data_IF_040288671342
#
_entry.id   IF_040288671342
#
_cell.length_a   1.000
_cell.length_b   1.000
_cell.length_c   1.000
_cell.angle_alpha   90.00
_cell.angle_beta   90.00
_cell.angle_gamma   90.00
#
_symmetry.space_group_name_H-M   'P 1'
#
loop_
_entity.id
_entity.type
_entity.pdbx_description
1 polymer ?
#
# COMPACT_ATOMS: atom_id res chain seq x y z
N UNK A 1 -65.80 -19.16 17.91
CA UNK A 1 -64.20 -18.99 18.50
C UNK A 1 -63.07 -18.67 17.79
N UNK A 2 -63.05 -16.97 18.34
CA UNK A 2 -62.27 -15.92 17.14
C UNK A 2 -61.23 -16.80 18.08
N UNK A 3 -60.04 -15.92 17.04
CA UNK A 3 -58.24 -16.17 17.41
C UNK A 3 -57.70 -17.48 17.01
N UNK A 4 -57.81 -17.76 15.74
CA UNK A 4 -57.17 -18.63 14.15
C UNK A 4 -56.09 -17.14 14.18
N UNK A 5 -55.27 -16.32 14.55
CA UNK A 5 -54.63 -15.53 13.84
C UNK A 5 -53.59 -14.94 15.03
N UNK A 6 -52.69 -15.70 15.59
CA UNK A 6 -51.62 -15.12 16.09
C UNK A 6 -49.98 -15.65 16.30
N UNK A 7 -49.74 -15.14 15.41
CA UNK A 7 -48.02 -15.03 15.18
C UNK A 7 -47.00 -16.53 14.99
N UNK A 8 -47.34 -17.15 13.70
CA UNK A 8 -45.47 -17.69 13.46
C UNK A 8 -45.08 -16.73 13.34
N UNK A 9 -44.56 -16.10 14.34
CA UNK A 9 -43.23 -15.05 14.26
C UNK A 9 -42.22 -14.77 15.00
N UNK A 10 -41.59 -16.43 15.22
CA UNK A 10 -40.86 -16.55 16.20
C UNK A 10 -39.55 -17.65 15.41
N UNK A 11 -40.28 -17.83 14.11
CA UNK A 11 -38.93 -18.61 13.49
C UNK A 11 -37.97 -17.83 12.19
N UNK A 12 -37.76 -16.60 11.99
CA UNK A 12 -37.38 -16.04 10.92
C UNK A 12 -36.18 -14.89 11.42
N UNK A 13 -35.51 -15.22 13.00
CA UNK A 13 -34.20 -14.29 13.40
C UNK A 13 -33.21 -14.76 13.42
N UNK A 14 -32.89 -15.94 13.06
CA UNK A 14 -31.47 -16.56 13.52
C UNK A 14 -31.00 -16.77 11.67
N UNK A 15 -30.87 -15.87 10.81
CA UNK A 15 -29.73 -16.11 10.15
C UNK A 15 -29.70 -14.71 9.60
N UNK A 16 -29.11 -14.41 10.02
CA UNK A 16 -28.28 -12.68 9.29
C UNK A 16 -27.33 -12.29 10.09
N UNK A 17 -26.51 -13.59 10.85
CA UNK A 17 -24.86 -13.28 10.43
C UNK A 17 -24.18 -13.00 9.00
N UNK A 18 -24.88 -11.85 8.60
CA UNK A 18 -23.74 -11.74 7.44
C UNK A 18 -22.57 -11.75 7.73
N UNK A 19 -21.29 -12.60 7.78
CA UNK A 19 -20.01 -12.09 7.43
C UNK A 19 -19.55 -11.41 6.41
N UNK A 20 -19.92 -9.99 7.00
CA UNK A 20 -19.16 -8.87 6.12
C UNK A 20 -17.78 -9.56 6.06
N UNK A 21 -17.15 -10.53 5.67
CA UNK A 21 -15.74 -10.55 5.00
C UNK A 21 -15.67 -8.87 4.38
N UNK A 22 -14.68 -8.67 5.55
CA UNK A 22 -14.32 -7.16 4.94
C UNK A 22 -13.52 -7.54 3.16
N UNK A 23 -14.55 -6.90 2.30
CA UNK A 23 -13.73 -7.21 0.59
C UNK A 23 -12.55 -6.69 0.95
N UNK A 24 -11.21 -7.23 1.20
CA UNK A 24 -10.09 -7.13 1.35
C UNK A 24 -10.25 -6.69 -0.49
N UNK A 25 -10.59 -5.63 -0.48
CA UNK A 25 -10.65 -5.14 -2.30
C UNK A 25 -9.25 -4.44 -2.03
N UNK A 26 -8.04 -5.31 -2.72
CA UNK A 26 -6.98 -5.17 -2.68
C UNK A 26 -6.77 -3.80 -3.58
N UNK A 27 -6.52 -2.67 -2.39
CA UNK A 27 -6.69 -1.81 -3.37
C UNK A 27 -5.15 -1.31 -3.99
N UNK A 28 -5.69 -0.58 -5.18
CA UNK A 28 -5.01 -1.00 -6.78
C UNK A 28 -3.63 0.48 -6.59
N UNK A 29 -2.49 -0.61 -6.32
CA UNK A 29 -1.44 0.18 -5.65
C UNK A 29 -0.14 1.34 -7.29
N UNK A 30 -1.08 0.99 -8.43
CA UNK A 30 -0.89 1.85 -9.33
C UNK A 30 -1.38 3.35 -9.27
N UNK A 31 -0.11 3.76 -9.92
CA UNK A 31 0.06 5.59 -9.86
C UNK A 31 1.17 5.92 -9.04
N UNK A 32 0.94 7.55 -8.68
CA UNK A 32 2.09 8.28 -8.95
C UNK A 32 1.53 8.52 -6.85
N UNK A 33 2.41 8.04 -6.23
CA UNK A 33 2.49 8.60 -4.59
C UNK A 33 3.59 9.00 -3.67
N UNK A 34 2.93 10.31 -3.29
CA UNK A 34 4.22 12.03 -2.73
C UNK A 34 4.58 11.31 -1.80
N UNK A 35 6.16 10.49 -1.59
CA UNK A 35 6.27 9.69 0.06
C UNK A 35 7.21 10.94 0.62
N UNK A 36 7.58 10.73 1.59
CA UNK A 36 8.34 11.31 3.21
C UNK A 36 8.93 10.04 3.69
N UNK A 37 9.96 10.66 4.08
CA UNK A 37 11.47 9.72 4.51
C UNK A 37 12.20 11.08 5.72
N UNK A 38 11.49 11.48 6.88
CA UNK A 38 12.00 13.05 7.41
C UNK A 38 13.39 12.27 8.00
N UNK A 39 13.50 11.07 8.22
CA UNK A 39 15.61 10.45 8.68
C UNK A 39 16.25 10.27 7.58
N UNK A 40 15.58 10.70 6.65
CA UNK A 40 16.74 10.13 5.16
C UNK A 40 17.79 11.61 5.21
N UNK A 41 18.42 11.92 4.39
CA UNK A 41 19.08 12.95 3.82
C UNK A 41 18.42 13.76 2.90
N UNK A 42 18.21 15.29 3.16
CA UNK A 42 17.45 16.06 2.74
C UNK A 42 17.07 16.08 1.23
N UNK A 43 18.25 15.35 0.61
CA UNK A 43 18.14 14.55 -1.25
C UNK A 43 17.43 13.70 -1.22
N UNK A 44 17.05 12.77 -0.51
CA UNK A 44 16.11 11.82 -0.24
C UNK A 44 15.00 11.89 0.78
N UNK A 45 14.46 12.39 1.01
CA UNK A 45 13.72 12.97 2.20
C UNK A 45 12.15 12.68 1.69
N UNK A 46 11.87 13.66 0.77
CA UNK A 46 10.92 13.49 0.13
C UNK A 46 10.96 12.85 -1.51
N UNK A 47 10.08 12.78 -2.35
CA UNK A 47 9.75 12.57 -3.98
C UNK A 47 8.59 11.79 -4.03
N UNK A 48 8.71 11.16 -5.25
CA UNK A 48 7.49 10.02 -5.92
C UNK A 48 8.16 9.28 -5.98
N UNK A 49 7.08 8.24 -5.96
CA UNK A 49 7.43 6.34 -6.27
C UNK A 49 6.33 6.57 -7.37
N UNK A 50 6.46 5.75 -8.39
CA UNK A 50 5.41 5.80 -9.78
C UNK A 50 5.55 4.32 -9.92
N UNK A 51 4.19 3.62 -9.29
CA UNK A 51 3.97 2.27 -9.55
C UNK A 51 3.25 1.99 -10.62
N UNK A 52 3.67 1.14 -11.47
CA UNK A 52 3.12 0.51 -12.71
C UNK A 52 3.52 -0.50 -13.26
N UNK A 53 3.09 -0.86 -14.63
CA UNK A 53 3.25 -2.17 -15.19
C UNK A 53 4.26 -2.37 -16.39
N UNK A 54 4.93 -2.87 -16.57
CA UNK A 54 5.37 -3.05 -17.72
C UNK A 54 5.16 -4.99 -18.45
N UNK A 55 5.19 -4.77 -19.27
CA UNK A 55 4.80 -6.31 -19.62
C UNK A 55 4.33 -7.42 -18.88
N UNK A 56 3.40 -6.87 -18.14
CA UNK A 56 2.47 -8.17 -16.91
C UNK A 56 3.26 -7.76 -15.74
N UNK A 57 4.45 -6.91 -15.73
CA UNK A 57 5.51 -7.03 -14.17
C UNK A 57 5.18 -5.53 -14.23
N UNK A 58 5.12 -6.05 -12.24
CA UNK A 58 4.91 -4.37 -11.46
C UNK A 58 6.25 -3.98 -11.67
N UNK A 59 6.24 -2.37 -11.65
CA UNK A 59 7.39 -1.74 -11.57
C UNK A 59 7.33 -0.67 -10.81
N UNK A 60 8.61 0.06 -9.99
CA UNK A 60 8.51 0.89 -9.12
C UNK A 60 9.81 2.19 -9.95
N UNK A 61 9.13 3.08 -10.16
CA UNK A 61 10.05 4.50 -10.19
C UNK A 61 10.36 5.40 -9.13
N UNK A 62 11.56 5.48 -8.53
CA UNK A 62 11.98 6.97 -7.88
C UNK A 62 11.82 7.98 -7.99
N UNK A 63 11.28 8.88 -8.05
CA UNK A 63 11.70 10.24 -8.50
C UNK A 63 12.22 11.04 -7.33
N UNK A 64 13.07 12.02 -6.92
CA UNK A 64 13.65 12.50 -6.16
C UNK A 64 13.32 13.71 -6.24
N UNK A 65 13.05 14.79 -5.19
CA UNK A 65 13.32 16.37 -5.47
C UNK A 65 14.13 16.82 -6.78
N UNK A 66 15.18 16.38 -6.54
CA UNK A 66 15.96 16.85 -7.78
C UNK A 66 15.56 16.95 -9.19
N UNK A 67 14.64 15.99 -9.47
CA UNK A 67 14.31 15.31 -10.48
C UNK A 67 14.58 14.01 -10.88
N UNK A 68 15.97 13.52 -10.40
CA UNK A 68 16.65 12.15 -10.45
C UNK A 68 15.75 11.26 -10.70
N UNK A 69 15.47 10.42 -11.32
CA UNK A 69 14.94 9.00 -11.35
C UNK A 69 15.38 7.76 -11.31
N UNK A 70 15.25 6.87 -10.76
CA UNK A 70 15.85 5.74 -10.10
C UNK A 70 14.73 4.85 -10.70
N UNK A 71 14.99 3.28 -11.12
CA UNK A 71 14.11 2.17 -11.67
C UNK A 71 14.49 1.12 -10.01
N UNK A 72 13.62 0.87 -9.77
CA UNK A 72 13.30 -0.04 -8.55
C UNK A 72 13.69 -1.52 -9.40
N UNK A 73 14.56 -2.31 -8.28
CA UNK A 73 14.83 -3.76 -8.62
C UNK A 73 14.13 -4.39 -7.67
N UNK A 74 14.01 -5.92 -7.83
CA UNK A 74 13.11 -6.60 -7.35
C UNK A 74 11.70 -6.39 -6.48
N UNK A 75 10.75 -5.76 -7.58
CA UNK A 75 9.65 -5.24 -7.05
C UNK A 75 9.09 -6.52 -6.95
N UNK A 76 8.30 -6.47 -5.85
CA UNK A 76 7.31 -7.33 -5.26
C UNK A 76 6.26 -6.80 -4.65
N UNK A 77 4.81 -6.86 -5.72
CA UNK A 77 3.51 -6.37 -5.34
C UNK A 77 2.46 -7.42 -4.67
N UNK A 78 2.27 -8.07 -3.81
CA UNK A 78 1.26 -9.24 -3.45
C UNK A 78 0.32 -8.82 -2.45
N UNK A 79 -1.26 -9.17 -2.30
CA UNK A 79 -2.25 -8.13 -1.78
C UNK A 79 -1.47 -7.08 -1.37
N UNK A 80 -1.55 -6.28 -0.26
CA UNK A 80 -1.35 -5.36 0.12
C UNK A 80 0.20 -5.24 0.41
N UNK A 81 1.00 -6.32 0.41
CA UNK A 81 2.29 -5.96 0.73
C UNK A 81 3.23 -5.38 -0.48
N UNK A 82 3.80 -4.17 -0.45
CA UNK A 82 4.72 -3.77 -1.69
C UNK A 82 6.35 -3.63 -0.92
N UNK A 83 7.24 -4.43 -1.41
CA UNK A 83 8.60 -4.65 -1.46
C UNK A 83 9.32 -4.00 -2.87
N UNK A 84 10.55 -3.45 -3.04
CA UNK A 84 11.70 -3.28 -3.21
C UNK A 84 13.00 -2.59 -3.20
N UNK A 85 13.95 -3.08 -4.27
CA UNK A 85 15.23 -1.99 -4.04
C UNK A 85 15.52 -1.04 -5.01
N UNK A 86 16.61 -0.14 -4.39
CA UNK A 86 16.84 0.95 -5.25
C UNK A 86 18.76 0.99 -4.71
N UNK A 87 19.06 1.50 -5.54
CA UNK A 87 20.76 1.31 -5.91
C UNK A 87 21.21 2.90 -5.57
N UNK A 88 21.15 3.84 -4.82
CA UNK A 88 21.70 5.27 -4.38
C UNK A 88 22.89 5.21 -3.97
N UNK A 89 23.86 5.92 -5.42
CA UNK A 89 25.26 5.89 -4.99
C UNK A 89 26.35 4.47 -4.63
N UNK A 90 25.75 3.66 -5.41
CA UNK A 90 26.29 2.21 -5.38
C UNK A 90 25.85 1.58 -4.14
N UNK A 91 25.05 2.15 -2.78
CA UNK A 91 24.80 1.62 -1.54
C UNK A 91 23.35 1.28 -2.26
N UNK A 92 23.20 -0.35 -1.68
CA UNK A 92 21.58 -1.01 -1.69
C UNK A 92 20.60 -0.30 -0.70
N UNK A 93 19.30 0.22 -1.46
CA UNK A 93 18.82 1.07 -0.24
C UNK A 93 17.43 0.16 -0.59
N UNK A 94 16.78 -0.68 0.53
CA UNK A 94 15.38 -1.40 0.32
C UNK A 94 14.07 -0.73 1.10
N UNK A 95 13.00 -0.93 0.36
CA UNK A 95 12.04 -0.47 1.04
C UNK A 95 11.22 -1.44 1.03
N UNK A 96 10.17 -2.35 2.64
CA UNK A 96 8.96 -3.01 2.67
C UNK A 96 7.99 -1.97 3.20
N UNK A 97 6.95 -2.29 2.78
CA UNK A 97 5.41 -1.69 3.72
C UNK A 97 4.36 -2.30 2.74
N UNK A 98 3.27 -1.71 3.40
CA UNK A 98 1.94 -1.72 2.96
C UNK A 98 0.72 -0.93 2.39
N UNK A 99 0.14 -0.81 1.74
CA UNK A 99 -0.84 -0.15 0.99
C UNK A 99 -1.79 -0.29 1.48
N UNK A 100 -2.71 0.06 3.18
CA UNK A 100 -3.86 0.20 3.70
C UNK A 100 -4.28 1.22 3.81
N UNK A 101 -5.65 1.53 3.53
CA UNK A 101 -6.32 3.03 3.92
C UNK A 101 -6.14 4.33 3.09
N UNK A 102 -5.53 3.53 1.80
CA UNK A 102 -5.09 4.80 0.47
C UNK A 102 -3.55 5.41 0.82
N UNK A 103 -2.94 4.47 1.73
CA UNK A 103 -1.58 4.94 1.94
C UNK A 103 -0.87 3.89 2.43
N UNK A 104 0.78 4.14 1.40
CA UNK A 104 1.95 3.16 1.93
C UNK A 104 2.87 3.64 2.80
N UNK A 105 2.98 2.56 3.82
CA UNK A 105 3.37 2.69 5.69
C UNK A 105 4.63 1.90 5.00
N UNK A 106 5.59 2.00 5.19
CA UNK A 106 6.82 1.15 5.72
C UNK A 106 8.08 1.40 6.07
N UNK A 107 8.85 0.79 6.16
CA UNK A 107 10.39 1.01 6.35
C UNK A 107 11.76 0.69 5.54
N UNK A 108 12.05 1.67 5.33
CA UNK A 108 13.76 1.69 4.39
C UNK A 108 14.76 1.74 5.07
N UNK A 109 15.75 0.44 4.47
CA UNK A 109 16.56 -0.10 5.27
C UNK A 109 17.77 0.66 4.17
N UNK A 110 18.54 1.63 4.85
CA UNK A 110 20.17 2.10 3.81
C UNK A 110 21.17 1.63 5.13
N UNK A 111 22.34 2.13 4.53
CA UNK A 111 23.43 2.24 5.34
C UNK A 111 23.18 2.78 6.70
N UNK A 112 22.74 4.38 6.53
CA UNK A 112 22.21 4.75 7.71
C UNK A 112 21.24 4.57 8.84
N UNK A 113 20.91 3.13 8.51
CA UNK A 113 20.14 2.54 9.22
C UNK A 113 18.31 2.45 8.47
N UNK A 114 17.74 1.73 9.88
CA UNK A 114 15.94 1.61 9.51
C UNK A 114 15.64 2.61 9.57
N UNK A 115 14.63 3.38 8.43
CA UNK A 115 13.69 4.59 8.59
C UNK A 115 12.61 4.51 7.84
N UNK A 116 11.44 4.86 8.68
CA UNK A 116 9.84 4.75 8.11
C UNK A 116 10.15 5.68 7.04
N UNK A 117 9.08 5.34 6.15
CA UNK A 117 8.77 6.01 4.52
C UNK A 117 6.93 6.06 5.28
N UNK A 118 6.24 7.08 4.69
CA UNK A 118 5.03 7.42 4.13
C UNK A 118 4.56 7.74 2.86
N UNK A 119 3.91 7.27 1.87
CA UNK A 119 3.19 8.15 0.71
C UNK A 119 1.99 7.85 0.64
N UNK A 120 1.57 8.83 0.34
CA UNK A 120 0.07 9.46 -0.18
C UNK A 120 -0.29 9.46 -1.76
N UNK A 121 -1.35 8.54 -2.35
CA UNK A 121 -1.51 8.78 -3.67
C UNK A 121 -1.66 10.32 -3.90
N UNK A 122 -1.30 10.35 -5.15
CA UNK A 122 -1.37 12.28 -6.11
C UNK A 122 -2.37 12.19 -6.07
N UNK A 123 -3.63 13.02 -6.10
CA UNK A 123 -4.60 13.33 -6.89
C UNK A 123 -4.93 13.49 -8.22
#
# INVERSE_FOLDING_TARGET
MRKLMMFFLVAFCATLMVNHAAASGTENPKGIWEYKVPAAPYEYSAGKLILGETDGKATVTIKFMSGTELKAKNVKIEKETISFGVEIESNPVTFSGKLVDGKITGKVNSPEGLMDLTAEKKQ
#
